data_IF_212408401704
#
_entry.id   IF_212408401704
#
_cell.length_a   1.000
_cell.length_b   1.000
_cell.length_c   1.000
_cell.angle_alpha   90.00
_cell.angle_beta   90.00
_cell.angle_gamma   90.00
#
_symmetry.space_group_name_H-M   'P 1'
#
loop_
_entity.id
_entity.type
_entity.pdbx_description
1 polymer ?
#
# COMPACT_ATOMS: atom_id res chain seq x y z
N UNK A 1 -30.19 10.67 -12.72
CA UNK A 1 -29.18 10.67 -11.45
C UNK A 1 -28.09 9.92 -11.07
N UNK A 2 -27.50 9.91 -11.81
CA UNK A 2 -26.11 8.32 -11.30
C UNK A 2 -26.24 8.72 -9.67
N UNK A 3 -26.28 7.00 -9.39
CA UNK A 3 -26.35 7.01 -7.97
C UNK A 3 -24.87 6.86 -7.19
N UNK A 4 -24.82 7.52 -6.40
CA UNK A 4 -23.39 7.77 -5.47
C UNK A 4 -22.25 6.62 -5.45
N UNK A 5 -23.14 5.33 -5.67
CA UNK A 5 -22.63 4.00 -5.63
C UNK A 5 -21.93 4.04 -6.89
N UNK A 6 -21.82 4.41 -7.87
CA UNK A 6 -21.34 4.49 -9.37
C UNK A 6 -20.23 5.04 -9.50
N UNK A 7 -20.12 6.17 -8.62
CA UNK A 7 -19.11 6.95 -8.68
C UNK A 7 -17.76 6.94 -8.10
N UNK A 8 -18.45 6.07 -6.60
CA UNK A 8 -17.78 5.22 -6.01
C UNK A 8 -16.81 4.18 -6.47
N UNK A 9 -17.53 3.56 -7.16
CA UNK A 9 -16.87 2.16 -7.66
C UNK A 9 -16.33 2.79 -9.49
N UNK A 10 -16.95 3.68 -9.96
CA UNK A 10 -15.76 4.00 -11.36
C UNK A 10 -14.44 5.00 -10.58
N UNK A 11 -14.03 5.51 -9.34
CA UNK A 11 -13.10 6.20 -8.68
C UNK A 11 -12.40 5.23 -8.50
N UNK A 12 -12.64 3.42 -7.94
CA UNK A 12 -11.79 2.98 -7.53
C UNK A 12 -11.40 2.48 -8.71
N UNK A 13 -12.07 1.93 -9.65
CA UNK A 13 -11.91 1.81 -11.07
C UNK A 13 -10.42 2.41 -11.24
N UNK A 14 -10.65 3.69 -11.71
CA UNK A 14 -9.64 4.69 -11.67
C UNK A 14 -8.78 4.52 -11.29
N UNK A 15 -8.21 4.48 -9.64
CA UNK A 15 -7.61 4.42 -8.91
C UNK A 15 -6.56 3.01 -9.41
N UNK A 16 -7.32 1.89 -9.44
CA UNK A 16 -6.38 0.89 -10.29
C UNK A 16 -6.04 1.08 -11.59
N UNK A 17 -6.46 1.47 -12.19
CA UNK A 17 -6.04 1.90 -13.46
C UNK A 17 -4.68 2.88 -13.87
N UNK A 18 -4.75 3.81 -12.68
CA UNK A 18 -3.29 4.47 -12.67
C UNK A 18 -2.51 3.61 -12.05
N UNK A 19 -2.83 3.47 -10.68
CA UNK A 19 -1.57 2.23 -10.50
C UNK A 19 -1.14 1.28 -11.71
N UNK A 20 -1.91 0.51 -12.38
CA UNK A 20 -1.18 -0.17 -13.37
C UNK A 20 -0.60 0.81 -14.02
N UNK A 21 -1.19 1.73 -14.64
CA UNK A 21 -0.17 2.73 -15.80
C UNK A 21 1.30 3.40 -15.38
N UNK A 22 1.13 3.77 -13.93
CA UNK A 22 2.05 4.29 -13.19
C UNK A 22 3.09 3.10 -13.36
N UNK A 23 2.59 2.07 -12.51
CA UNK A 23 3.65 0.87 -12.34
C UNK A 23 4.00 0.41 -13.67
N UNK A 24 3.59 0.17 -14.77
CA UNK A 24 4.14 0.02 -15.98
C UNK A 24 5.60 1.54 -16.56
N UNK A 25 4.73 2.36 -16.46
CA UNK A 25 5.59 3.61 -17.04
C UNK A 25 6.96 3.57 -16.05
N UNK A 26 7.41 2.64 -14.79
CA UNK A 26 8.34 2.71 -14.01
C UNK A 26 9.07 1.87 -14.16
N UNK A 27 8.70 0.41 -14.81
CA UNK A 27 9.78 -0.32 -15.22
C UNK A 27 10.64 -0.22 -16.18
N UNK A 28 11.10 0.69 -16.84
CA UNK A 28 12.09 0.50 -17.60
C UNK A 28 13.03 1.00 -16.98
N UNK A 29 12.87 2.05 -16.26
CA UNK A 29 13.69 2.60 -15.40
C UNK A 29 14.42 2.35 -14.28
N UNK A 30 13.38 1.75 -13.84
CA UNK A 30 13.40 0.48 -12.57
C UNK A 30 14.51 -1.07 -12.86
N UNK A 31 14.30 -1.42 -13.90
CA UNK A 31 15.22 -2.04 -14.43
C UNK A 31 16.73 -1.45 -14.31
N UNK A 32 16.73 -0.03 -15.49
CA UNK A 32 18.25 0.52 -15.61
C UNK A 32 18.59 0.74 -14.17
N UNK A 33 18.14 1.33 -13.55
CA UNK A 33 18.72 1.91 -11.67
C UNK A 33 19.16 0.33 -10.93
N UNK A 34 18.40 -0.99 -11.84
CA UNK A 34 19.28 -2.23 -11.06
C UNK A 34 17.95 -2.48 -9.88
N UNK A 35 16.85 -2.27 -9.82
CA UNK A 35 16.21 -2.32 -8.63
C UNK A 35 15.75 -3.70 -8.67
N UNK A 36 15.80 -4.32 -9.18
CA UNK A 36 15.62 -5.85 -9.48
C UNK A 36 15.96 -6.70 -8.02
N UNK A 37 15.19 -7.14 -7.26
CA UNK A 37 15.47 -7.81 -5.89
C UNK A 37 16.10 -9.44 -5.62
N UNK A 38 15.95 -10.00 -7.05
CA UNK A 38 16.28 -11.31 -6.98
C UNK A 38 17.10 -11.37 -8.08
N UNK A 39 17.73 -12.55 -8.33
CA UNK A 39 19.07 -12.95 -9.20
C UNK A 39 18.11 -13.27 -10.40
N UNK A 40 17.57 -14.13 -10.60
CA UNK A 40 16.61 -14.94 -11.46
C UNK A 40 14.97 -14.38 -11.19
N UNK A 41 14.65 -13.94 -11.68
CA UNK A 41 12.53 -13.57 -11.54
C UNK A 41 11.84 -14.96 -12.00
N UNK A 42 12.26 -15.53 -12.50
CA UNK A 42 12.23 -16.98 -13.47
C UNK A 42 12.13 -18.52 -12.40
N UNK A 43 12.89 -17.93 -11.29
CA UNK A 43 13.14 -19.00 -9.97
C UNK A 43 11.73 -19.16 -9.30
N UNK A 44 10.64 -20.09 -8.97
CA UNK A 44 9.63 -20.23 -8.22
C UNK A 44 9.86 -20.48 -7.02
N UNK A 45 11.05 -20.61 -6.62
CA UNK A 45 11.70 -20.62 -5.23
C UNK A 45 11.18 -18.95 -4.67
N UNK A 46 11.06 -17.88 -5.57
CA UNK A 46 10.99 -16.30 -5.31
C UNK A 46 9.91 -16.13 -4.47
N UNK A 47 8.67 -16.79 -4.78
CA UNK A 47 7.38 -17.15 -4.58
C UNK A 47 7.34 -17.15 -2.64
N UNK A 48 8.23 -18.91 -2.48
CA UNK A 48 8.02 -18.85 -1.17
C UNK A 48 8.93 -18.23 -0.54
N UNK A 49 10.02 -17.19 -0.89
CA UNK A 49 10.95 -16.32 0.28
C UNK A 49 10.12 -14.96 0.39
N UNK A 50 9.06 -15.25 -0.58
CA UNK A 50 8.32 -13.46 -0.78
C UNK A 50 7.10 -13.40 0.21
N UNK A 51 6.88 -14.63 0.14
CA UNK A 51 5.39 -15.71 1.67
C UNK A 51 6.06 -15.76 2.67
N UNK A 52 7.24 -16.29 2.85
CA UNK A 52 8.00 -16.19 4.27
C UNK A 52 8.13 -14.68 4.63
N UNK A 53 8.90 -13.80 4.07
CA UNK A 53 8.81 -12.54 4.11
C UNK A 53 7.74 -11.28 4.87
N UNK A 54 7.11 -11.75 4.06
CA UNK A 54 5.11 -10.97 4.04
C UNK A 54 4.72 -11.85 5.18
N UNK A 55 4.80 -13.38 6.03
CA UNK A 55 4.14 -13.95 7.07
C UNK A 55 4.84 -13.09 7.78
N UNK A 56 6.32 -13.03 8.26
CA UNK A 56 7.39 -12.39 9.04
C UNK A 56 6.98 -10.91 9.18
N UNK A 57 6.69 -9.94 8.09
CA UNK A 57 6.21 -8.81 8.30
C UNK A 57 5.11 -8.53 9.23
N UNK A 58 4.17 -9.12 8.58
CA UNK A 58 2.94 -9.56 9.05
C UNK A 58 2.74 -9.86 10.80
N UNK A 59 3.71 -11.01 11.30
CA UNK A 59 3.90 -11.33 12.45
C UNK A 59 4.58 -10.71 13.03
N UNK A 60 5.39 -9.40 12.65
CA UNK A 60 5.99 -8.43 13.15
C UNK A 60 4.87 -7.62 13.99
N UNK A 61 3.98 -7.02 12.58
CA UNK A 61 3.32 -5.94 12.72
C UNK A 61 2.35 -6.04 13.74
N UNK A 62 1.59 -7.65 13.94
CA UNK A 62 0.71 -8.01 15.12
C UNK A 62 1.41 -8.45 16.08
N UNK A 63 2.37 -8.40 16.21
CA UNK A 63 3.08 -8.94 17.72
C UNK A 63 3.28 -7.23 18.45
N UNK A 64 3.70 -5.87 17.45
CA UNK A 64 4.21 -4.72 17.87
C UNK A 64 2.76 -4.50 18.18
N UNK A 65 1.65 -4.39 17.44
CA UNK A 65 0.26 -3.76 17.82
C UNK A 65 -0.43 -4.77 19.57
N UNK A 66 0.05 -5.96 19.63
CA UNK A 66 -0.02 -6.64 20.66
C UNK A 66 0.68 -5.80 21.76
N UNK A 67 1.67 -4.98 21.63
CA UNK A 67 2.60 -4.65 23.00
C UNK A 67 2.14 -2.73 22.57
N UNK A 68 1.31 -2.41 21.89
CA UNK A 68 0.78 -1.27 21.91
C UNK A 68 1.84 0.01 21.57
N UNK A 69 2.91 -0.53 20.10
CA UNK A 69 3.49 0.04 19.42
C UNK A 69 3.18 1.21 18.16
N UNK A 70 2.06 1.47 18.60
CA UNK A 70 0.98 1.92 17.57
C UNK A 70 2.06 3.22 17.25
N UNK A 71 2.43 4.04 17.81
CA UNK A 71 3.26 5.50 17.36
C UNK A 71 5.01 5.05 16.17
N UNK A 72 5.26 3.41 17.17
CA UNK A 72 6.51 3.04 16.30
C UNK A 72 5.69 3.02 14.99
N UNK A 73 4.91 1.85 14.48
CA UNK A 73 4.35 0.83 13.49
C UNK A 73 3.96 2.43 12.73
N UNK A 74 2.96 3.61 12.65
CA UNK A 74 2.59 4.73 11.63
C UNK A 74 3.93 5.26 11.64
N UNK A 75 5.18 5.11 12.17
CA UNK A 75 6.62 5.73 12.01
C UNK A 75 7.02 5.39 10.89
N UNK A 76 6.76 3.41 10.84
CA UNK A 76 7.01 2.63 9.99
C UNK A 76 6.46 2.59 8.28
N UNK A 77 5.49 2.80 8.45
CA UNK A 77 4.51 3.40 7.76
C UNK A 77 5.01 4.39 6.69
N UNK A 78 4.81 5.25 7.55
CA UNK A 78 5.14 6.58 6.49
C UNK A 78 6.33 6.64 5.94
N UNK A 79 7.41 5.91 6.95
CA UNK A 79 8.61 5.98 6.59
C UNK A 79 9.32 5.02 5.23
N UNK A 80 8.34 3.90 4.98
CA UNK A 80 8.16 3.08 4.04
C UNK A 80 7.51 3.69 2.90
N UNK A 81 6.53 4.32 3.14
CA UNK A 81 5.69 5.21 2.47
C UNK A 81 6.55 6.24 1.92
N UNK A 82 7.71 7.34 2.25
CA UNK A 82 8.28 7.96 1.81
C UNK A 82 9.42 7.62 1.26
N UNK A 83 9.82 6.18 1.65
CA UNK A 83 10.71 5.11 0.69
C UNK A 83 10.69 5.06 -0.40
N UNK A 84 9.61 4.38 -0.17
CA UNK A 84 9.01 3.79 -1.81
C UNK A 84 8.51 4.94 -2.73
N UNK A 85 8.39 6.16 -2.34
CA UNK A 85 7.89 7.32 -3.15
C UNK A 85 9.36 7.97 -3.86
N UNK A 86 10.16 7.68 -2.97
CA UNK A 86 11.67 8.17 -2.98
C UNK A 86 12.30 7.36 -4.62
N UNK A 87 12.17 5.90 -4.22
CA UNK A 87 12.25 5.27 -5.85
C UNK A 87 11.61 5.63 -6.78
N UNK A 88 9.84 6.16 -6.44
CA UNK A 88 9.39 6.54 -7.62
C UNK A 88 9.67 7.99 -8.57
N UNK A 89 9.99 9.04 -7.44
CA UNK A 89 10.68 9.95 -7.89
C UNK A 89 12.07 10.14 -8.25
N UNK A 90 12.80 9.14 -7.98
CA UNK A 90 14.00 8.95 -8.59
C UNK A 90 13.86 8.53 -10.01
N UNK A 91 12.93 7.38 -10.62
CA UNK A 91 12.62 7.63 -11.93
C UNK A 91 12.62 8.61 -12.95
N UNK A 92 12.55 9.59 -12.26
CA UNK A 92 12.71 11.13 -13.07
C UNK A 92 13.35 11.80 -12.31
N UNK A 93 13.88 11.82 -11.48
CA UNK A 93 14.72 13.21 -10.97
C UNK A 93 16.16 12.24 -10.20
N UNK A 94 16.96 12.74 -10.13
CA UNK A 94 18.42 12.95 -9.52
C UNK A 94 17.83 12.25 -7.75
N UNK A 95 18.56 11.42 -7.77
CA UNK A 95 18.46 10.35 -6.37
C UNK A 95 18.27 11.62 -4.91
N UNK A 96 19.24 12.45 -5.36
CA UNK A 96 19.07 14.02 -4.59
C UNK A 96 17.43 14.52 -4.57
N UNK A 97 17.29 15.05 -6.06
CA UNK A 97 16.45 15.68 -6.13
C UNK A 97 14.79 15.30 -5.95
N UNK A 98 14.70 13.65 -5.75
CA UNK A 98 13.93 13.01 -5.68
C UNK A 98 13.48 12.82 -3.97
N UNK A 99 14.44 13.34 -2.82
CA UNK A 99 14.60 13.02 -1.85
C UNK A 99 13.51 14.12 -1.25
N UNK A 100 13.52 15.18 -1.87
CA UNK A 100 12.61 16.51 -1.22
C UNK A 100 11.06 15.75 -1.45
N UNK A 101 10.37 15.62 -2.70
CA UNK A 101 9.15 15.21 -2.60
C UNK A 101 8.72 13.91 -2.25
N UNK A 102 9.49 12.89 -2.13
CA UNK A 102 9.54 12.19 -0.87
C UNK A 102 9.85 12.34 0.48
N UNK A 103 10.53 13.12 0.96
CA UNK A 103 10.30 13.93 2.58
C UNK A 103 8.70 14.34 2.30
N UNK A 104 8.27 14.86 1.20
CA UNK A 104 6.80 15.90 1.59
C UNK A 104 6.04 14.35 1.70
N UNK A 105 5.73 13.33 0.87
CA UNK A 105 5.01 12.53 1.26
C UNK A 105 4.36 12.22 2.38
N UNK A 106 6.15 11.69 3.55
CA UNK A 106 6.24 11.27 4.59
C UNK A 106 5.49 12.24 5.51
N UNK A 107 6.05 13.75 5.15
CA UNK A 107 5.22 14.57 6.21
C UNK A 107 4.13 14.93 5.82
N UNK A 108 3.33 14.97 4.86
CA UNK A 108 2.01 15.05 4.58
C UNK A 108 1.14 14.25 5.20
N UNK A 109 1.56 12.89 4.95
CA UNK A 109 0.89 11.67 6.07
C UNK A 109 0.94 11.97 7.32
N UNK A 110 1.64 12.40 7.98
CA UNK A 110 2.22 12.47 9.44
C UNK A 110 1.43 13.79 9.86
N UNK A 111 1.42 14.97 9.31
CA UNK A 111 0.69 16.48 9.60
C UNK A 111 -0.44 16.54 9.13
N UNK A 112 -0.91 15.86 8.10
CA UNK A 112 -2.50 16.05 7.23
C UNK A 112 -2.84 14.97 6.73
N UNK A 113 -3.38 13.79 7.37
CA UNK A 113 -3.64 12.75 6.82
C UNK A 113 -5.45 12.63 6.66
N UNK A 114 -5.46 13.53 5.38
CA UNK A 114 -6.90 13.52 4.77
C UNK A 114 -6.82 12.68 3.41
N UNK A 115 -8.12 12.26 3.48
CA UNK A 115 -8.47 10.79 2.05
C UNK A 115 -7.97 11.12 1.03
N UNK A 116 -7.45 12.17 0.43
CA UNK A 116 -7.28 12.54 -0.80
C UNK A 116 -5.60 12.56 -0.82
N UNK A 117 -4.90 12.67 0.51
CA UNK A 117 -3.64 12.70 0.89
C UNK A 117 -3.00 11.27 0.92
N UNK A 118 -3.60 10.33 1.54
CA UNK A 118 -3.60 8.89 2.08
C UNK A 118 -3.71 8.31 0.68
N UNK A 119 -4.95 8.68 -0.46
CA UNK A 119 -5.00 8.00 -1.41
C UNK A 119 -3.86 8.02 -2.99
N UNK A 120 -4.01 9.44 -2.81
CA UNK A 120 -2.53 9.78 -3.75
C UNK A 120 -1.14 9.14 -3.57
N UNK A 121 -0.90 9.02 -2.20
CA UNK A 121 0.18 8.25 -1.61
C UNK A 121 -0.35 6.37 -1.88
N UNK A 122 -0.89 6.25 -1.22
CA UNK A 122 -1.47 5.08 -1.79
C UNK A 122 -0.79 4.20 -3.04
N UNK A 123 -1.65 5.29 -3.72
CA UNK A 123 -1.36 5.20 -5.77
C UNK A 123 0.12 5.56 -5.87
N UNK A 124 0.74 6.10 -5.40
CA UNK A 124 2.18 6.60 -5.69
C UNK A 124 3.27 5.36 -5.28
N UNK A 125 2.66 4.79 -4.14
CA UNK A 125 3.36 3.60 -3.35
C UNK A 125 2.94 2.24 -4.14
N UNK A 126 1.81 1.97 -4.19
CA UNK A 126 0.81 1.19 -5.24
C UNK A 126 1.32 0.41 -6.55
N UNK A 127 1.84 2.07 -7.66
CA UNK A 127 2.55 1.96 -8.90
C UNK A 127 3.80 1.58 -8.32
N UNK A 128 4.68 2.29 -7.56
CA UNK A 128 6.32 1.86 -7.36
C UNK A 128 6.30 0.29 -6.99
N UNK A 129 5.29 -0.28 -5.98
CA UNK A 129 5.71 -1.55 -5.48
C UNK A 129 5.66 -2.35 -6.55
N UNK A 130 3.94 -2.39 -7.23
CA UNK A 130 3.77 -3.05 -8.76
C UNK A 130 4.56 -3.01 -9.40
N UNK A 131 5.61 -1.79 -9.68
CA UNK A 131 6.70 -1.77 -10.42
C UNK A 131 8.06 -2.65 -10.37
N UNK A 132 8.28 -2.59 -8.85
CA UNK A 132 9.87 -3.21 -8.38
C UNK A 132 9.14 -4.20 -7.94
N UNK A 133 8.03 -5.08 -8.11
CA UNK A 133 7.32 -6.87 -7.66
C UNK A 133 7.46 -6.94 -9.53
N UNK A 134 6.86 -6.52 -10.21
CA UNK A 134 7.08 -6.96 -11.64
C UNK A 134 7.83 -7.03 -12.65
N UNK A 135 9.05 -6.35 -12.26
CA UNK A 135 10.43 -6.58 -12.45
C UNK A 135 11.20 -7.64 -11.85
N UNK A 136 11.02 -8.10 -10.60
CA UNK A 136 11.36 -8.75 -9.50
C UNK A 136 10.57 -10.36 -9.54
N UNK A 137 9.79 -10.63 -10.31
CA UNK A 137 8.90 -11.61 -10.78
C UNK A 137 8.92 -12.10 -11.77
N UNK A 138 9.38 -13.06 -12.46
CA UNK A 138 8.52 -13.75 -13.62
C UNK A 138 6.81 -14.36 -13.56
N UNK A 139 7.09 -14.44 -14.56
CA UNK A 139 5.39 -14.90 -14.60
C UNK A 139 4.89 -16.27 -14.18
N UNK A 140 5.76 -17.20 -14.03
CA UNK A 140 5.55 -18.46 -12.95
C UNK A 140 5.71 -18.17 -11.88
N UNK A 141 6.34 -17.41 -11.17
CA UNK A 141 6.21 -17.69 -9.53
C UNK A 141 5.69 -16.11 -9.23
N UNK A 142 5.32 -15.04 -10.46
CA UNK A 142 4.19 -13.87 -10.14
C UNK A 142 2.64 -14.99 -10.05
N UNK A 143 2.65 -15.81 -11.02
CA UNK A 143 1.40 -16.86 -11.11
C UNK A 143 1.28 -17.93 -9.37
N UNK A 144 2.45 -18.28 -8.82
CA UNK A 144 2.01 -18.74 -7.94
C UNK A 144 2.33 -18.47 -6.33
N UNK A 145 2.37 -16.97 -6.20
CA UNK A 145 2.79 -16.30 -5.31
C UNK A 145 1.48 -15.82 -5.08
N UNK A 146 0.60 -15.27 -6.28
CA UNK A 146 -0.56 -14.54 -6.24
C UNK A 146 -1.80 -15.88 -5.74
N UNK A 147 -1.33 -16.79 -6.77
CA UNK A 147 -2.74 -17.96 -6.46
C UNK A 147 -2.67 -18.09 -5.00
N UNK A 148 -1.03 -18.42 -4.35
CA UNK A 148 -1.41 -18.56 -2.94
C UNK A 148 -2.05 -17.76 -1.86
N UNK A 149 -1.45 -16.28 -2.82
CA UNK A 149 -2.00 -15.48 -1.45
C UNK A 149 -3.71 -15.08 -2.10
N UNK A 150 -4.59 -15.34 -3.07
CA UNK A 150 -5.62 -15.65 -3.03
C UNK A 150 -6.18 -16.78 -2.15
N UNK A 151 -5.71 -18.02 -2.46
CA UNK A 151 -6.25 -19.00 -1.44
C UNK A 151 -6.16 -18.44 -0.13
N UNK A 152 -5.08 -18.19 0.13
CA UNK A 152 -5.01 -17.41 2.23
C UNK A 152 -6.57 -16.65 2.37
N UNK A 153 -6.40 -15.60 1.33
CA UNK A 153 -7.69 -14.59 1.19
C UNK A 153 -8.91 -14.62 1.02
N UNK A 154 -8.79 -16.17 0.89
CA UNK A 154 -10.29 -17.05 0.87
C UNK A 154 -10.60 -17.60 2.11
N UNK A 155 -9.93 -18.39 1.92
CA UNK A 155 -9.63 -19.47 3.80
C UNK A 155 -9.99 -18.49 4.79
N UNK A 156 -9.19 -17.47 4.86
CA UNK A 156 -9.45 -15.82 5.84
C UNK A 156 -10.55 -15.35 5.70
N UNK A 157 -11.70 -15.23 4.80
CA UNK A 157 -12.74 -14.65 4.60
C UNK A 157 -13.55 -15.42 4.96
N UNK A 158 -13.67 -16.50 4.20
CA UNK A 158 -15.02 -17.68 4.24
C UNK A 158 -14.71 -18.55 5.02
N UNK A 159 -13.20 -18.91 5.75
CA UNK A 159 -13.18 -20.07 6.62
C UNK A 159 -13.03 -19.70 8.03
N UNK A 160 -11.98 -18.81 8.53
CA UNK A 160 -12.26 -18.58 9.78
C UNK A 160 -12.46 -16.94 9.98
N UNK A 161 -12.96 -16.42 8.96
CA UNK A 161 -13.60 -14.68 9.42
C UNK A 161 -12.65 -13.82 10.33
N UNK A 162 -10.93 -14.19 9.95
CA UNK A 162 -10.45 -13.11 10.92
C UNK A 162 -9.96 -11.81 10.52
N UNK A 163 -10.05 -11.95 9.34
CA UNK A 163 -9.59 -10.16 8.39
C UNK A 163 -11.64 -9.99 8.64
N UNK A 164 -12.76 -10.35 9.04
CA UNK A 164 -14.17 -9.77 9.09
C UNK A 164 -13.80 -9.06 10.97
N UNK A 165 -13.15 -9.75 11.72
CA UNK A 165 -12.88 -9.51 13.09
C UNK A 165 -11.47 -8.40 13.30
N UNK A 166 -10.79 -7.98 12.68
CA UNK A 166 -9.45 -7.07 12.70
C UNK A 166 -9.76 -5.88 12.37
N UNK A 167 -11.06 -5.72 11.89
CA UNK A 167 -11.77 -4.51 11.26
C UNK A 167 -12.26 -3.39 11.72
N UNK A 168 -12.77 -4.29 13.23
CA UNK A 168 -12.73 -3.23 14.59
C UNK A 168 -11.53 -2.61 15.40
N UNK A 169 -10.61 -3.46 14.75
CA UNK A 169 -9.33 -2.66 15.68
C UNK A 169 -8.73 -2.04 14.81
N UNK A 170 -8.70 -1.91 13.54
CA UNK A 170 -7.46 -1.24 12.61
C UNK A 170 -8.11 0.28 12.02
N UNK A 171 -9.42 0.63 11.97
CA UNK A 171 -9.88 2.50 11.68
C UNK A 171 -8.90 2.96 12.71
N UNK A 172 -8.82 3.22 13.83
CA UNK A 172 -8.51 4.05 14.60
C UNK A 172 -6.97 4.87 13.86
N UNK A 173 -6.42 4.15 12.76
CA UNK A 173 -4.83 4.19 12.74
C UNK A 173 -4.70 5.30 11.57
N UNK A 174 -5.62 5.43 10.64
CA UNK A 174 -5.70 6.36 9.77
C UNK A 174 -4.28 6.13 8.73
N UNK A 175 -3.97 4.80 9.04
CA UNK A 175 -2.66 4.43 8.01
C UNK A 175 -3.20 4.14 6.51
N UNK A 176 -1.71 4.72 5.20
CA UNK A 176 -2.11 4.73 3.59
C UNK A 176 -2.13 2.90 3.62
N UNK A 177 -2.72 2.85 4.31
CA UNK A 177 -2.58 0.94 4.09
C UNK A 177 -4.07 0.35 3.42
N UNK A 178 -5.19 1.07 3.46
CA UNK A 178 -6.36 1.09 3.00
C UNK A 178 -6.97 2.11 2.27
N UNK A 179 -7.49 2.37 0.94
CA UNK A 179 -7.57 3.46 0.28
C UNK A 179 -8.86 3.94 0.46
N UNK A 180 -9.11 5.28 0.79
CA UNK A 180 -10.68 5.73 1.26
C UNK A 180 -11.41 6.11 0.40
N UNK A 181 -12.55 5.19 -0.20
CA UNK A 181 -13.22 5.80 -1.26
C UNK A 181 -14.90 6.55 -0.82
N UNK A 182 -14.57 7.98 -0.75
CA UNK A 182 -15.96 8.72 -0.42
C UNK A 182 -16.61 8.75 -1.43
N UNK A 183 -18.15 9.13 -0.56
CA UNK A 183 -19.31 8.71 -1.56
C UNK A 183 -19.44 10.27 -1.95
N UNK A 184 -18.97 11.10 -1.01
CA UNK A 184 -19.00 12.71 -1.66
C UNK A 184 -17.95 13.51 -1.57
N UNK A 185 -17.56 14.60 -2.08
CA UNK A 185 -16.28 15.24 -1.97
C UNK A 185 -16.06 15.96 -0.94
N UNK A 186 -16.64 16.42 -0.44
CA UNK A 186 -16.99 17.00 1.04
C UNK A 186 -16.84 16.39 2.10
N UNK A 187 -16.67 14.62 2.03
CA UNK A 187 -16.10 13.83 2.89
C UNK A 187 -14.53 14.34 3.42
N UNK A 188 -14.51 14.34 5.42
CA UNK A 188 -13.39 14.53 5.66
C UNK A 188 -13.58 13.47 6.87
N UNK A 189 -11.88 12.81 6.18
CA UNK A 189 -11.58 11.71 7.05
C UNK A 189 -11.08 12.09 8.65
N UNK A 190 -9.99 13.79 8.61
CA UNK A 190 -9.95 13.67 9.74
C UNK A 190 -11.41 14.51 10.55
N UNK A 191 -12.75 14.61 10.08
CA UNK A 191 -13.60 15.09 10.79
C UNK A 191 -14.46 13.56 11.57
N UNK A 192 -14.75 12.16 11.07
CA UNK A 192 -15.06 11.41 11.25
C UNK A 192 -13.88 10.57 12.00
N UNK A 193 -12.67 10.88 12.33
CA UNK A 193 -11.89 9.85 13.35
C UNK A 193 -12.09 11.23 14.71
N UNK A 194 -12.25 12.51 14.67
CA UNK A 194 -12.13 13.38 15.49
C UNK A 194 -13.64 13.10 16.69
N UNK A 195 -14.77 12.89 16.07
CA UNK A 195 -15.98 12.53 16.47
C UNK A 195 -15.91 10.86 17.50
N UNK A 196 -15.22 9.74 16.54
CA UNK A 196 -14.78 8.67 17.27
C UNK A 196 -13.58 8.77 18.35
N UNK A 197 -13.06 9.79 18.48
CA UNK A 197 -12.20 10.24 19.79
C UNK A 197 -12.63 10.89 20.87
N UNK A 198 -14.17 11.52 20.37
CA UNK A 198 -14.78 11.96 21.53
C UNK A 198 -16.20 11.51 22.18
N UNK A 199 -15.71 10.03 22.25
CA UNK A 199 -17.01 9.44 22.45
C UNK A 199 -16.35 8.45 23.48
N UNK A 200 -15.24 8.86 24.20
CA UNK A 200 -14.55 7.94 25.30
C UNK A 200 -14.55 9.34 26.60
#
# INVERSE_FOLDING_TARGET
MFPREYRGVAFVVGLFLVVQIGALALVPEFVESGYQAVENPDDPTNSLVYILAILTMTGLMLAAFRYDFDQAIRLLIVGVSAWLSWYVFSAVLSPVAAAVPALAVGVALLVYPEWYVIDTAGVLMGAGAAGLFGISFGLLPALVLLSLLAVYDAISVYGTEHMLSLAEGVMDLNIPVVLVIPLSLSYSLLDDGADESGET
#
